data_IF_042648650947
#
_entry.id   IF_042648650947
#
_cell.length_a   1.000
_cell.length_b   1.000
_cell.length_c   1.000
_cell.angle_alpha   90.00
_cell.angle_beta   90.00
_cell.angle_gamma   90.00
#
_symmetry.space_group_name_H-M   'P 1'
#
loop_
_entity.id
_entity.type
_entity.pdbx_description
1 polymer ?
#
# COMPACT_ATOMS: atom_id res chain seq x y z
N UNK A 1 34.56 -17.28 -7.42
CA UNK A 1 33.10 -18.18 -7.39
C UNK A 1 32.24 -16.95 -7.31
N UNK A 2 31.31 -16.92 -8.48
CA UNK A 2 30.55 -16.14 -9.12
C UNK A 2 29.17 -16.56 -7.67
N UNK A 3 28.48 -15.68 -6.85
CA UNK A 3 27.78 -15.80 -6.08
C UNK A 3 26.08 -15.75 -6.35
N UNK A 4 26.07 -16.75 -6.11
CA UNK A 4 24.41 -17.47 -6.70
C UNK A 4 23.60 -16.36 -6.13
N UNK A 5 23.13 -15.74 -7.03
CA UNK A 5 22.01 -14.85 -7.35
C UNK A 5 20.26 -15.43 -6.66
N UNK A 6 20.50 -14.34 -5.40
CA UNK A 6 19.09 -14.73 -4.66
C UNK A 6 18.19 -14.75 -6.11
N UNK A 7 16.96 -15.86 -5.94
CA UNK A 7 16.01 -15.92 -6.63
C UNK A 7 14.66 -14.92 -6.02
N UNK A 8 13.70 -14.09 -6.40
CA UNK A 8 12.93 -13.22 -6.21
C UNK A 8 11.39 -13.76 -6.89
N UNK A 9 10.77 -13.97 -6.28
CA UNK A 9 9.03 -13.64 -6.77
C UNK A 9 8.40 -12.51 -6.92
N UNK A 10 7.60 -11.92 -7.76
CA UNK A 10 7.15 -10.56 -7.93
C UNK A 10 5.61 -11.04 -8.63
N UNK A 11 4.61 -10.85 -7.54
CA UNK A 11 2.88 -10.96 -7.93
C UNK A 11 2.30 -9.33 -8.01
N UNK A 12 1.83 -9.83 -9.19
CA UNK A 12 1.20 -8.20 -9.26
C UNK A 12 2.33 -7.61 -10.04
N UNK A 13 3.30 -8.27 -11.23
CA UNK A 13 4.07 -7.68 -11.79
C UNK A 13 4.08 -6.62 -12.62
N UNK A 14 2.68 -6.57 -13.40
CA UNK A 14 2.48 -6.03 -14.20
C UNK A 14 1.60 -4.61 -13.64
N UNK A 15 1.28 -4.59 -12.31
CA UNK A 15 1.00 -3.25 -11.67
C UNK A 15 2.03 -2.35 -11.47
N UNK A 16 1.97 -0.92 -11.10
CA UNK A 16 2.30 -0.21 -10.53
C UNK A 16 3.49 -0.50 -9.69
N UNK A 17 3.49 -0.99 -9.16
CA UNK A 17 3.80 -1.07 -7.40
C UNK A 17 4.86 -2.67 -8.33
N UNK A 18 4.28 -4.28 -8.53
CA UNK A 18 5.28 -4.94 -8.60
C UNK A 18 6.16 -4.84 -10.13
N UNK A 19 6.08 -3.44 -10.84
CA UNK A 19 6.39 -3.49 -12.24
C UNK A 19 8.10 -2.82 -11.48
N UNK A 20 7.37 -1.87 -10.58
CA UNK A 20 8.84 -0.89 -10.61
C UNK A 20 9.74 -1.79 -9.22
N UNK A 21 9.20 -2.60 -8.61
CA UNK A 21 9.84 -3.54 -7.74
C UNK A 21 10.53 -4.41 -8.72
N UNK A 22 10.10 -4.98 -9.57
CA UNK A 22 10.30 -5.93 -10.63
C UNK A 22 12.04 -5.36 -11.40
N UNK A 23 12.05 -3.83 -11.56
CA UNK A 23 13.12 -3.17 -12.35
C UNK A 23 14.12 -2.86 -11.30
N UNK A 24 13.60 -2.59 -10.15
CA UNK A 24 14.56 -2.55 -9.34
C UNK A 24 15.25 -3.67 -8.68
N UNK A 25 14.53 -5.13 -8.88
CA UNK A 25 14.84 -6.00 -8.28
C UNK A 25 16.59 -6.46 -9.40
N UNK A 26 16.25 -6.25 -10.65
CA UNK A 26 16.93 -6.64 -11.33
C UNK A 26 18.12 -5.76 -11.59
N UNK A 27 17.93 -4.42 -11.61
CA UNK A 27 19.07 -3.82 -11.29
C UNK A 27 19.89 -4.05 -10.24
N UNK A 28 19.60 -4.39 -8.97
CA UNK A 28 20.39 -5.22 -7.91
C UNK A 28 20.88 -5.95 -8.47
N UNK A 29 20.46 -7.02 -9.04
CA UNK A 29 21.12 -8.03 -9.33
C UNK A 29 20.83 -9.69 -9.04
N UNK A 30 19.53 -9.06 -8.32
CA UNK A 30 18.69 -10.47 -8.23
C UNK A 30 17.49 -11.29 -9.51
N UNK A 31 17.69 -12.38 -9.52
CA UNK A 31 17.02 -13.27 -10.70
C UNK A 31 15.26 -12.63 -10.00
N UNK A 32 14.82 -12.47 -11.10
CA UNK A 32 13.15 -12.35 -10.84
C UNK A 32 12.41 -13.12 -11.83
N UNK A 33 11.38 -13.90 -10.77
CA UNK A 33 10.30 -14.56 -11.08
C UNK A 33 9.14 -13.49 -11.28
N UNK A 34 8.20 -13.42 -12.24
CA UNK A 34 7.17 -12.42 -12.57
C UNK A 34 6.06 -13.22 -13.06
N UNK A 35 5.11 -13.30 -11.59
CA UNK A 35 3.64 -13.46 -11.92
C UNK A 35 2.59 -12.17 -11.77
N UNK A 36 1.77 -12.67 -12.76
CA UNK A 36 0.65 -11.70 -12.69
C UNK A 36 -0.82 -12.39 -13.15
N UNK A 37 -1.66 -12.41 -12.64
CA UNK A 37 -3.32 -12.64 -12.90
C UNK A 37 -3.59 -12.23 -14.69
N UNK A 38 -2.91 -11.31 -14.85
CA UNK A 38 -3.42 -10.60 -16.28
C UNK A 38 -2.73 -11.53 -17.01
N UNK A 39 -1.64 -12.35 -17.07
CA UNK A 39 -0.88 -13.06 -17.81
C UNK A 39 -1.13 -14.70 -17.56
N UNK A 40 -1.73 -14.85 -18.73
CA UNK A 40 -2.50 -16.53 -18.63
C UNK A 40 -1.17 -17.76 -18.27
N UNK A 41 -0.17 -17.36 -19.00
CA UNK A 41 0.90 -18.17 -19.28
C UNK A 41 2.10 -18.25 -17.68
N UNK A 42 1.45 -17.58 -16.95
CA UNK A 42 2.37 -17.69 -15.63
C UNK A 42 1.94 -19.21 -14.73
N UNK A 43 2.63 -19.78 -14.36
CA UNK A 43 2.79 -20.99 -13.34
C UNK A 43 3.19 -20.47 -12.20
N UNK A 44 2.18 -20.84 -11.24
CA UNK A 44 2.90 -20.79 -10.01
C UNK A 44 3.65 -21.47 -8.96
N UNK A 45 3.94 -22.56 -9.96
CA UNK A 45 4.96 -23.66 -9.68
C UNK A 45 6.21 -23.49 -9.46
N UNK A 46 6.08 -22.00 -10.58
CA UNK A 46 7.15 -21.08 -10.73
C UNK A 46 7.80 -20.40 -9.63
N UNK A 47 7.23 -20.19 -8.75
CA UNK A 47 7.08 -19.47 -7.45
C UNK A 47 7.93 -20.50 -6.32
N UNK A 48 7.74 -21.41 -6.44
CA UNK A 48 8.17 -22.75 -5.23
C UNK A 48 10.02 -22.66 -5.15
N UNK A 49 9.59 -22.23 -6.07
CA UNK A 49 11.61 -22.38 -6.29
C UNK A 49 12.21 -20.78 -5.56
N UNK A 50 11.45 -20.16 -5.36
CA UNK A 50 11.54 -18.68 -5.03
C UNK A 50 12.11 -18.28 -3.42
N UNK A 51 12.93 -18.06 -3.23
CA UNK A 51 13.64 -17.52 -1.28
C UNK A 51 12.96 -16.14 -0.79
N UNK A 52 12.28 -15.27 -1.49
CA UNK A 52 11.23 -14.45 -1.20
C UNK A 52 10.25 -14.02 -2.43
N UNK A 53 9.40 -13.65 -1.76
CA UNK A 53 7.99 -13.74 -2.56
C UNK A 53 7.24 -12.03 -2.62
N UNK A 54 7.47 -11.21 -2.89
CA UNK A 54 6.52 -9.98 -3.03
C UNK A 54 5.41 -10.11 -3.51
N UNK A 55 4.46 -10.01 -2.85
CA UNK A 55 2.62 -9.51 -3.56
C UNK A 55 2.63 -8.64 -3.58
N UNK A 56 2.11 -7.27 -4.88
CA UNK A 56 1.88 -6.40 -5.00
C UNK A 56 0.93 -6.42 -5.53
N UNK A 57 -0.05 -7.31 -5.40
CA UNK A 57 -1.41 -7.38 -6.33
C UNK A 57 -2.91 -7.49 -5.14
N UNK A 58 -3.53 -7.17 -5.39
CA UNK A 58 -4.98 -6.84 -4.18
C UNK A 58 -4.91 -8.15 -3.54
N UNK A 59 -5.58 -7.93 -2.04
CA UNK A 59 -4.90 -9.24 -1.34
C UNK A 59 -6.44 -9.99 -1.14
N UNK A 60 -7.84 -9.00 -1.63
CA UNK A 60 -8.87 -9.52 -1.39
C UNK A 60 -9.29 -11.25 -1.61
N UNK A 61 -8.71 -10.83 -2.50
CA UNK A 61 -9.27 -12.58 -3.40
C UNK A 61 -7.89 -13.59 -3.79
N UNK A 62 -6.85 -13.11 -3.06
CA UNK A 62 -5.35 -13.86 -3.39
C UNK A 62 -5.19 -15.21 -2.46
N UNK A 63 -5.12 -16.25 -2.89
CA UNK A 63 -4.56 -17.54 -1.94
C UNK A 63 -3.06 -17.53 -2.21
N UNK A 64 -2.58 -17.06 -1.46
CA UNK A 64 -1.09 -17.51 -1.72
C UNK A 64 -0.79 -18.77 -1.92
N UNK A 65 -0.24 -18.96 -2.99
CA UNK A 65 0.61 -20.73 -3.28
C UNK A 65 1.69 -20.93 -2.17
N UNK A 66 1.33 -22.37 -1.97
CA UNK A 66 2.40 -23.15 -1.08
C UNK A 66 3.90 -23.01 -1.54
N UNK A 67 5.00 -21.89 -0.77
CA UNK A 67 5.94 -21.83 -0.66
C UNK A 67 7.15 -21.71 -0.25
N UNK A 68 7.85 -22.06 0.24
CA UNK A 68 9.07 -22.47 1.36
C UNK A 68 10.30 -21.15 1.95
N UNK A 69 9.96 -20.07 1.37
CA UNK A 69 10.42 -18.65 1.39
C UNK A 69 9.75 -17.69 2.20
N UNK A 70 10.34 -16.17 2.17
CA UNK A 70 9.33 -15.51 3.09
C UNK A 70 8.68 -14.94 1.56
N UNK A 71 7.65 -14.76 2.75
CA UNK A 71 6.05 -13.44 1.61
C UNK A 71 6.60 -12.55 2.79
N UNK A 72 6.65 -11.00 1.34
CA UNK A 72 6.09 -9.59 1.80
C UNK A 72 5.45 -9.28 1.19
N UNK A 73 4.34 -9.11 2.28
CA UNK A 73 2.85 -8.58 1.69
C UNK A 73 3.00 -7.06 1.18
N UNK A 74 2.51 -6.04 0.58
CA UNK A 74 2.56 -5.32 0.26
C UNK A 74 1.34 -4.66 -0.11
N UNK A 75 1.13 -3.70 1.67
CA UNK A 75 -0.37 -2.89 1.43
C UNK A 75 0.01 -1.55 2.09
N UNK A 76 -1.08 -0.69 2.13
CA UNK A 76 -1.25 0.70 2.48
C UNK A 76 -1.87 0.64 4.00
N UNK A 77 -2.69 -0.34 3.87
CA UNK A 77 -3.06 -1.09 5.64
C UNK A 77 -2.30 -1.76 6.11
N UNK A 78 -1.74 -1.72 6.92
CA UNK A 78 -0.90 -2.92 8.07
C UNK A 78 -1.52 -4.01 8.41
N UNK A 79 -2.63 -3.84 9.26
CA UNK A 79 -3.90 -4.43 9.75
C UNK A 79 -4.74 -5.19 8.73
N UNK A 80 -3.74 -6.68 8.78
CA UNK A 80 -3.78 -7.83 7.95
C UNK A 80 -5.13 -8.70 8.73
N UNK A 81 -5.05 -8.51 9.63
CA UNK A 81 -5.64 -9.62 10.31
C UNK A 81 -6.70 -10.15 10.43
N UNK A 82 -7.90 -9.13 9.38
CA UNK A 82 -8.91 -9.82 8.78
C UNK A 82 -8.96 -10.10 7.74
N UNK A 83 -7.63 -10.34 6.66
CA UNK A 83 -7.90 -10.26 5.58
C UNK A 83 -7.24 -11.96 5.34
N UNK A 84 -6.34 -12.52 6.05
CA UNK A 84 -5.29 -13.60 6.22
C UNK A 84 -5.84 -14.74 7.55
N UNK A 85 -6.93 -15.44 7.00
CA UNK A 85 -6.56 -16.59 7.80
C UNK A 85 -5.90 -16.74 8.56
N UNK A 86 -4.71 -17.14 9.22
CA UNK A 86 -3.59 -17.97 10.23
C UNK A 86 -2.79 -18.92 9.07
N UNK A 87 -2.97 -18.50 8.10
CA UNK A 87 -1.86 -19.30 6.82
C UNK A 87 -0.77 -18.98 6.90
N UNK A 88 -0.60 -17.61 6.81
CA UNK A 88 0.53 -16.93 6.26
C UNK A 88 1.52 -16.31 8.07
N UNK A 89 0.79 -16.67 9.23
CA UNK A 89 1.31 -15.69 10.18
C UNK A 89 2.78 -16.49 10.63
N UNK A 90 3.55 -17.66 9.86
CA UNK A 90 4.58 -18.01 10.19
C UNK A 90 5.54 -17.48 9.32
N UNK A 91 5.51 -17.28 8.07
CA UNK A 91 6.24 -17.05 6.34
C UNK A 91 6.00 -15.02 6.00
N UNK A 92 4.80 -14.35 6.63
CA UNK A 92 4.75 -13.31 6.23
C UNK A 92 5.54 -12.09 7.17
N UNK A 93 5.34 -11.16 6.50
CA UNK A 93 5.93 -9.86 6.31
C UNK A 93 4.86 -9.23 6.03
N UNK A 94 4.57 -7.92 6.76
CA UNK A 94 3.67 -6.84 6.06
C UNK A 94 4.53 -5.41 5.72
N UNK A 95 4.74 -4.79 4.75
CA UNK A 95 5.38 -3.78 4.06
C UNK A 95 4.44 -2.46 3.35
N UNK A 96 4.81 -1.18 3.78
CA UNK A 96 4.49 -0.15 3.18
C UNK A 96 5.28 0.46 2.33
N UNK A 97 5.64 0.26 0.67
CA UNK A 97 6.47 1.21 0.27
C UNK A 97 6.24 2.59 0.35
N UNK A 98 6.54 3.50 0.80
CA UNK A 98 6.00 4.69 0.39
C UNK A 98 6.81 5.22 -0.52
N UNK A 99 7.51 4.96 -2.07
CA UNK A 99 7.74 5.51 -3.07
C UNK A 99 7.82 6.75 -3.58
N UNK A 100 8.46 7.12 -2.04
CA UNK A 100 8.83 8.30 -2.23
C UNK A 100 10.39 8.86 -2.62
N UNK A 101 10.72 10.26 -3.00
CA UNK A 101 12.30 10.06 -3.05
C UNK A 101 13.26 9.89 -1.83
N UNK A 102 12.82 9.86 -0.75
CA UNK A 102 13.57 8.83 0.41
C UNK A 102 14.11 7.69 0.06
N UNK A 103 13.01 6.89 -0.66
CA UNK A 103 13.13 5.45 -1.16
C UNK A 103 12.48 4.30 0.63
N UNK A 104 11.41 5.20 1.20
CA UNK A 104 11.17 4.47 2.46
C UNK A 104 10.51 3.73 2.12
N UNK A 105 10.74 2.45 3.04
CA UNK A 105 9.88 1.16 3.30
C UNK A 105 9.50 0.63 5.15
N UNK A 106 8.43 1.12 5.05
CA UNK A 106 8.09 0.57 6.51
C UNK A 106 7.68 -0.58 6.75
N UNK A 107 8.20 -1.49 7.84
CA UNK A 107 8.29 -2.30 7.67
C UNK A 107 7.39 -3.25 9.07
N UNK A 108 6.26 -3.92 9.46
CA UNK A 108 5.55 -4.19 10.48
C UNK A 108 6.33 -5.00 11.43
N UNK A 109 6.77 -4.12 12.62
CA UNK A 109 8.06 -4.46 13.54
C UNK A 109 7.30 -5.27 14.47
N UNK A 110 6.30 -5.95 14.54
CA UNK A 110 5.52 -6.11 15.46
C UNK A 110 4.91 -8.07 14.83
N UNK A 111 5.25 -7.85 13.65
CA UNK A 111 4.92 -9.22 12.95
C UNK A 111 6.50 -10.39 12.47
N UNK A 112 6.29 -11.06 12.37
CA UNK A 112 7.41 -12.71 12.30
C UNK A 112 8.04 -12.03 11.23
N UNK A 113 9.52 -12.09 11.43
CA UNK A 113 10.04 -11.79 10.09
C UNK A 113 10.50 -10.24 9.31
N UNK A 114 9.88 -9.35 10.77
CA UNK A 114 10.42 -8.44 10.00
C UNK A 114 11.95 -7.77 9.72
N UNK A 115 12.79 -8.16 10.79
CA UNK A 115 13.92 -7.89 10.57
C UNK A 115 14.46 -8.90 8.75
N UNK A 116 14.60 -10.25 8.55
CA UNK A 116 14.88 -10.57 7.18
C UNK A 116 14.13 -9.88 6.28
N UNK A 117 12.83 -9.10 6.19
CA UNK A 117 12.24 -8.19 5.26
C UNK A 117 12.98 -6.78 5.34
N UNK A 118 13.58 -6.47 6.52
CA UNK A 118 13.96 -5.21 6.00
C UNK A 118 15.37 -4.90 5.81
N UNK A 119 16.15 -6.51 5.69
CA UNK A 119 17.80 -6.74 5.96
C UNK A 119 17.06 -6.71 3.78
N UNK A 120 16.23 -7.95 3.38
CA UNK A 120 16.36 -7.47 2.09
C UNK A 120 15.50 -6.40 1.24
N UNK A 121 14.76 -5.84 1.88
CA UNK A 121 14.53 -3.81 1.23
C UNK A 121 15.83 -3.18 1.31
N UNK A 122 16.72 -3.26 2.20
CA UNK A 122 17.86 -3.03 2.08
C UNK A 122 18.80 -3.28 1.18
N UNK A 123 18.90 -4.27 0.65
CA UNK A 123 19.69 -5.40 -0.36
C UNK A 123 18.77 -4.85 -2.07
N UNK A 124 17.15 -4.08 -2.02
CA UNK A 124 16.85 -3.75 -2.88
C UNK A 124 17.65 -2.54 -2.96
N UNK A 125 17.47 -1.55 -1.92
CA UNK A 125 18.49 0.22 -2.04
C UNK A 125 16.82 1.10 -1.09
N UNK A 126 16.21 -0.18 -0.41
CA UNK A 126 15.30 0.87 0.33
C UNK A 126 15.83 0.95 1.53
N UNK A 127 15.10 1.98 2.25
CA UNK A 127 15.44 2.53 3.58
C UNK A 127 14.42 2.52 4.57
N UNK A 128 14.42 1.26 5.07
CA UNK A 128 13.36 0.30 6.08
C UNK A 128 13.48 1.38 7.13
N UNK A 129 12.36 1.36 7.89
CA UNK A 129 12.21 1.93 8.73
C UNK A 129 11.19 0.74 10.06
N UNK A 130 11.17 -0.07 10.88
CA UNK A 130 10.67 -0.60 11.42
C UNK A 130 9.73 0.07 12.37
N UNK A 131 8.48 -0.57 12.60
CA UNK A 131 7.44 0.22 13.02
C UNK A 131 6.08 -0.59 13.43
N UNK A 132 5.64 -0.64 14.59
CA UNK A 132 4.28 -1.22 14.84
C UNK A 132 3.25 -1.09 13.99
N UNK A 133 2.04 -1.95 13.74
CA UNK A 133 1.39 -1.84 12.68
C UNK A 133 0.26 -0.61 13.02
N UNK A 134 -0.05 -0.73 14.10
CA UNK A 134 -1.38 0.31 15.18
C UNK A 134 -0.62 1.67 14.88
N UNK A 135 0.52 1.76 14.85
CA UNK A 135 1.31 3.00 14.71
C UNK A 135 1.53 3.51 13.46
N UNK A 136 2.09 2.61 12.67
CA UNK A 136 1.74 2.95 10.65
C UNK A 136 0.26 3.13 10.66
N UNK A 137 -0.52 2.83 10.92
CA UNK A 137 -1.91 2.51 10.66
C UNK A 137 -3.04 3.78 11.10
N UNK A 138 -2.21 4.11 12.44
CA UNK A 138 -2.35 5.90 13.28
C UNK A 138 -1.89 6.93 12.07
N UNK A 139 -0.61 6.74 11.63
CA UNK A 139 -0.05 8.00 10.83
C UNK A 139 -1.15 7.73 9.28
N UNK A 140 -1.41 6.34 8.72
CA UNK A 140 -2.06 6.60 7.11
C UNK A 140 -3.61 7.04 7.60
N UNK A 141 -4.39 6.75 8.48
CA UNK A 141 -5.64 7.36 9.03
C UNK A 141 -5.13 8.46 8.72
N UNK A 142 -4.54 9.19 9.83
CA UNK A 142 -4.59 11.07 10.08
C UNK A 142 -4.12 11.75 8.50
N UNK A 143 -3.19 11.05 7.52
CA UNK A 143 -2.53 11.20 6.54
C UNK A 143 -3.08 11.48 5.35
N UNK A 144 -3.69 10.09 5.01
CA UNK A 144 -4.43 9.95 3.62
C UNK A 144 -5.52 9.68 3.82
N UNK A 145 -6.75 8.99 4.71
CA UNK A 145 -8.33 8.95 5.14
C UNK A 145 -8.68 10.12 5.07
N UNK A 146 -8.13 11.34 5.50
CA UNK A 146 -8.83 12.48 5.05
C UNK A 146 -8.84 12.99 3.65
N UNK A 147 -8.04 12.68 2.67
CA UNK A 147 -7.85 13.01 1.78
C UNK A 147 -8.96 12.08 0.66
N UNK A 148 -8.60 10.89 1.45
CA UNK A 148 -9.66 9.87 0.30
C UNK A 148 -10.78 10.10 0.66
N UNK A 149 -11.86 10.39 2.27
CA UNK A 149 -12.58 11.31 1.96
C UNK A 149 -13.28 12.38 1.57
N UNK A 150 -12.40 12.99 1.29
CA UNK A 150 -12.64 14.43 0.41
C UNK A 150 -12.48 14.23 -0.84
N UNK A 151 -11.80 13.30 -1.17
CA UNK A 151 -11.98 12.96 -2.58
C UNK A 151 -13.48 12.09 -2.85
N UNK A 152 -13.74 11.04 -1.88
CA UNK A 152 -15.56 10.74 -2.33
C UNK A 152 -16.69 11.81 -2.24
N UNK A 153 -16.09 12.44 -1.35
CA UNK A 153 -17.25 13.65 -0.90
C UNK A 153 -17.56 15.28 -1.59
N UNK A 154 -16.33 15.41 -2.26
CA UNK A 154 -15.94 16.69 -3.10
C UNK A 154 -16.04 16.77 -4.50
N UNK A 155 -15.39 15.83 -5.23
CA UNK A 155 -14.49 15.76 -6.39
C UNK A 155 -15.74 15.52 -7.16
N UNK A 156 -17.07 14.69 -6.83
CA UNK A 156 -18.35 15.39 -7.88
C UNK A 156 -18.83 16.44 -8.01
N UNK A 157 -19.17 17.31 -6.61
CA UNK A 157 -19.38 18.65 -6.81
C UNK A 157 -18.46 19.54 -8.02
N UNK A 158 -17.58 19.44 -7.00
CA UNK A 158 -16.22 20.40 -7.82
C UNK A 158 -16.55 20.35 -9.56
N UNK A 159 -16.15 18.96 -10.08
CA UNK A 159 -16.32 19.15 -11.38
C UNK A 159 -17.69 19.13 -11.81
N UNK A 160 -18.65 19.25 -11.25
CA UNK A 160 -20.19 19.76 -12.02
C UNK A 160 -19.77 21.55 -11.72
N UNK A 161 -19.42 21.91 -10.60
CA UNK A 161 -19.19 24.04 -10.61
C UNK A 161 -18.01 24.00 -11.25
N UNK A 162 -17.32 23.18 -11.79
CA UNK A 162 -15.88 23.29 -13.10
C UNK A 162 -16.71 23.38 -14.04
N UNK A 163 -17.52 22.40 -14.61
CA UNK A 163 -18.32 22.60 -16.41
C UNK A 163 -19.04 23.87 -16.12
N UNK A 164 -19.51 24.12 -14.97
CA UNK A 164 -20.29 25.67 -15.43
C UNK A 164 -19.51 26.80 -15.05
N UNK A 165 -18.29 26.96 -14.91
CA UNK A 165 -17.19 27.69 -15.04
C UNK A 165 -17.63 28.51 -13.25
N UNK A 166 -18.20 28.09 -12.55
CA UNK A 166 -18.43 28.21 -10.56
C UNK A 166 -17.16 28.35 -10.20
N UNK A 167 -16.18 27.66 -10.28
CA UNK A 167 -15.10 27.70 -9.26
C UNK A 167 -13.98 28.83 -9.34
N UNK A 168 -13.94 29.07 -7.99
CA UNK A 168 -12.69 30.16 -7.39
C UNK A 168 -11.87 29.25 -7.84
N UNK A 169 -10.27 30.54 -8.06
CA UNK A 169 -9.25 29.73 -8.13
C UNK A 169 -8.83 28.64 -6.97
N UNK A 170 -9.11 29.00 -5.38
CA UNK A 170 -8.71 27.91 -4.87
C UNK A 170 -9.52 26.81 -4.95
N UNK A 171 -10.73 26.61 -5.34
CA UNK A 171 -11.54 25.72 -5.46
C UNK A 171 -10.85 24.62 -6.82
N UNK A 172 -10.29 25.82 -7.85
CA UNK A 172 -9.37 25.02 -8.74
C UNK A 172 -8.58 24.04 -8.34
N UNK A 173 -7.88 24.66 -7.51
CA UNK A 173 -6.33 24.22 -6.71
C UNK A 173 -6.97 22.85 -5.50
N UNK A 174 -7.99 22.74 -5.29
CA UNK A 174 -8.70 21.81 -4.37
C UNK A 174 -9.00 20.49 -5.59
N UNK A 175 -9.94 20.80 -6.28
CA UNK A 175 -10.41 20.19 -7.77
C UNK A 175 -8.54 19.38 -8.00
N UNK A 176 -7.87 19.80 -8.26
CA UNK A 176 -6.98 19.33 -9.57
C UNK A 176 -6.19 18.48 -8.18
N UNK A 177 -5.98 19.02 -7.07
CA UNK A 177 -5.20 18.39 -5.88
C UNK A 177 -5.76 16.64 -5.58
N UNK A 178 -7.36 17.08 -5.87
CA UNK A 178 -7.82 16.02 -5.24
C UNK A 178 -7.82 14.53 -6.92
N UNK A 179 -8.53 15.37 -7.98
CA UNK A 179 -7.67 14.48 -8.86
C UNK A 179 -6.05 13.92 -9.59
N UNK A 180 -5.43 14.31 -9.27
CA UNK A 180 -4.00 13.97 -8.84
C UNK A 180 -3.89 12.95 -8.00
N UNK A 181 -5.07 13.36 -6.93
CA UNK A 181 -4.77 11.94 -5.98
C UNK A 181 -5.61 10.48 -6.17
N UNK A 182 -6.53 11.00 -6.81
CA UNK A 182 -7.70 9.33 -7.25
C UNK A 182 -6.68 9.21 -8.58
N UNK A 183 -6.12 9.77 -9.16
CA UNK A 183 -5.06 9.16 -10.19
C UNK A 183 -4.04 7.94 -9.81
N UNK A 184 -3.54 8.18 -8.60
CA UNK A 184 -2.64 7.45 -8.35
C UNK A 184 -3.15 6.20 -7.36
N UNK A 185 -4.06 6.76 -6.59
CA UNK A 185 -4.89 5.36 -5.88
C UNK A 185 -5.39 4.34 -6.60
N UNK A 186 -4.78 3.34 -6.43
CA UNK A 186 -6.03 2.34 -7.30
C UNK A 186 -7.26 1.96 -6.14
N UNK A 187 -8.63 1.47 -6.98
CA UNK A 187 -9.61 1.25 -6.47
C UNK A 187 -9.38 0.74 -5.02
N UNK A 188 -8.62 -0.19 -5.20
CA UNK A 188 -8.23 -1.15 -3.96
C UNK A 188 -7.20 -0.86 -2.98
N UNK A 189 -6.35 0.16 -3.21
CA UNK A 189 -5.80 1.36 -2.20
C UNK A 189 -6.36 2.49 -1.36
N UNK A 190 -7.44 2.49 -2.26
CA UNK A 190 -8.87 3.78 -1.19
C UNK A 190 -9.39 2.74 -0.51
N UNK A 191 -9.93 1.44 -0.68
CA UNK A 191 -10.99 0.42 -0.08
C UNK A 191 -10.09 0.27 0.93
N UNK A 192 -8.61 -0.19 1.09
CA UNK A 192 -7.71 -0.34 2.06
C UNK A 192 -7.48 0.95 3.16
N UNK A 193 -7.40 2.02 3.06
CA UNK A 193 -6.92 3.13 3.25
C UNK A 193 -8.24 3.65 4.15
N UNK A 194 -9.69 3.65 3.63
CA UNK A 194 -11.07 3.80 4.34
C UNK A 194 -11.32 2.47 5.00
N UNK A 195 -11.29 1.91 4.92
CA UNK A 195 -11.09 0.20 6.01
C UNK A 195 -10.11 0.50 7.05
N UNK A 196 -9.09 1.54 7.46
CA UNK A 196 -8.50 1.45 8.02
C UNK A 196 -9.21 1.23 9.28
N UNK A 197 -8.85 0.65 10.73
CA UNK A 197 -9.21 0.57 11.66
C UNK A 197 -9.34 1.66 12.64
N UNK A 198 -8.30 2.57 12.66
CA UNK A 198 -7.55 4.34 13.12
C UNK A 198 -8.45 4.94 12.55
N UNK A 199 -9.20 4.73 11.39
CA UNK A 199 -9.88 6.18 10.77
C UNK A 199 -11.30 6.03 11.76
N UNK A 200 -11.45 5.47 12.76
CA UNK A 200 -13.23 5.82 13.49
C UNK A 200 -12.49 6.89 14.85
N UNK A 201 -11.57 6.59 15.27
CA UNK A 201 -11.25 7.68 16.09
C UNK A 201 -10.80 9.18 15.45
N UNK A 202 -10.08 9.15 14.30
CA UNK A 202 -10.22 10.43 13.61
C UNK A 202 -11.71 11.41 13.37
N UNK A 203 -12.66 10.34 12.74
CA UNK A 203 -13.87 10.93 12.71
C UNK A 203 -14.55 11.54 13.73
N UNK A 204 -14.33 11.06 14.96
CA UNK A 204 -14.90 11.36 16.00
C UNK A 204 -14.16 12.31 16.87
N UNK A 205 -13.12 12.50 16.61
CA UNK A 205 -12.06 13.96 16.71
C UNK A 205 -12.90 15.08 15.44
N UNK A 206 -12.97 14.85 14.67
CA UNK A 206 -13.11 15.59 13.44
C UNK A 206 -14.56 16.23 13.67
N UNK A 207 -15.62 15.50 14.39
CA UNK A 207 -16.57 15.74 14.67
C UNK A 207 -16.95 16.59 15.45
N UNK A 208 -15.47 16.21 16.69
CA UNK A 208 -15.72 17.36 18.00
C UNK A 208 -15.15 18.42 17.46
N UNK A 209 -14.57 18.43 16.80
CA UNK A 209 -14.27 19.95 16.54
C UNK A 209 -15.43 21.11 15.51
N UNK A 210 -16.07 20.02 14.59
CA UNK A 210 -17.09 20.96 13.63
C UNK A 210 -18.23 21.32 14.87
N UNK A 211 -18.75 20.34 15.37
CA UNK A 211 -19.35 20.63 16.55
C UNK A 211 -19.45 21.91 17.69
N UNK A 212 -17.77 21.86 18.14
CA UNK A 212 -16.99 23.28 18.47
C UNK A 212 -17.25 24.57 17.71
N UNK A 213 -17.05 24.32 16.21
CA UNK A 213 -16.91 25.87 15.34
C UNK A 213 -18.25 25.74 15.19
N UNK A 214 -19.46 25.48 15.54
CA UNK A 214 -21.18 25.84 15.09
C UNK A 214 -21.45 26.97 16.11
N UNK A 215 -21.67 28.31 15.45
CA UNK A 215 -22.32 29.18 16.17
C UNK A 215 -23.34 28.63 16.96
N UNK A 216 -23.34 29.18 18.43
CA UNK A 216 -24.38 28.86 19.18
C UNK A 216 -25.31 29.06 18.62
N UNK A 217 -26.41 28.49 18.59
CA UNK A 217 -28.02 28.77 18.17
C UNK A 217 -28.48 29.76 18.72
N UNK A 218 -28.92 30.95 17.75
CA UNK A 218 -29.63 31.83 17.94
C UNK A 218 -31.27 31.87 18.62
#
# INVERSE_FOLDING_TARGET
>A
MTAVKQTIGVIGSLGDLGSQLVRRAKKYGFLVREFDIADRHTNTEELSDCEIIHVCASLENFIVPPVRGLIILHDSVMDTSRRFNNQLDQKAAVVHLLMNSAQRAVVASDQPNAETAASHLQQLGFNPISMPVDEHDRIIARSQAPLALLCDALLPELFQLDKEGLLTPSGETLAETLRSRTLIWTPATRRAILRNPQLRELISELSKILDQAQPPDK
#
